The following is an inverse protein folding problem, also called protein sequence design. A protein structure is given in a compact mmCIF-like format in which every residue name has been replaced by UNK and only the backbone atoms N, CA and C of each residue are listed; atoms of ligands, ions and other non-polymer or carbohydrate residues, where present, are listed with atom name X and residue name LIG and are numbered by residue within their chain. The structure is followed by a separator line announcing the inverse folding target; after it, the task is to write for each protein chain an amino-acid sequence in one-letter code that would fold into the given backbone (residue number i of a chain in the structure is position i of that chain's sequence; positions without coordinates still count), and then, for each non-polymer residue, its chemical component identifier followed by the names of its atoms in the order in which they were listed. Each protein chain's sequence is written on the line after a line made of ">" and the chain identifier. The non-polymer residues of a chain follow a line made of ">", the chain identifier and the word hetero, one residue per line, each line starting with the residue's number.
data_IF_275363743441
#
_entry.id   IF_275363743441
#
_cell.length_a   1.000
_cell.length_b   1.000
_cell.length_c   1.000
_cell.angle_alpha   90.00
_cell.angle_beta   90.00
_cell.angle_gamma   90.00
#
_symmetry.space_group_name_H-M   'P 1'
#
loop_
_entity.id
_entity.type
_entity.pdbx_description
1 polymer ?
#
# COMPACT_ATOMS: atom_id res chain seq x y z
N UNK A 1 -12.07 6.59 4.60
CA UNK A 1 -12.64 6.15 5.55
C UNK A 1 -13.06 6.92 6.85
N UNK A 2 -12.47 7.78 7.10
CA UNK A 2 -12.55 8.50 8.41
C UNK A 2 -13.88 9.80 8.08
N UNK A 3 -14.06 10.22 6.90
CA UNK A 3 -15.21 11.00 6.13
C UNK A 3 -16.55 10.45 5.91
N UNK A 4 -16.21 8.68 6.29
CA UNK A 4 -17.40 7.43 5.82
C UNK A 4 -18.27 7.52 7.42
N UNK A 5 -17.34 7.30 7.78
CA UNK A 5 -18.20 7.10 9.56
C UNK A 5 -16.86 6.84 10.41
N UNK A 6 -16.64 6.71 11.92
CA UNK A 6 -15.96 6.31 12.83
C UNK A 6 -14.73 5.40 12.63
N UNK A 7 -13.46 5.10 12.62
CA UNK A 7 -12.82 4.64 12.16
C UNK A 7 -12.05 4.50 13.35
N UNK A 8 -11.24 3.31 13.65
CA UNK A 8 -9.99 3.01 13.88
C UNK A 8 -8.93 2.23 13.26
N UNK A 9 -7.35 2.66 13.88
CA UNK A 9 -6.29 2.31 12.62
C UNK A 9 -5.32 2.03 13.80
N UNK A 10 -4.32 1.54 12.93
CA UNK A 10 -3.15 0.74 13.74
C UNK A 10 -2.69 1.80 13.87
N UNK A 11 -1.86 2.20 15.28
CA UNK A 11 -0.83 3.61 15.21
C UNK A 11 0.89 3.25 14.76
N UNK A 12 1.33 4.29 13.79
CA UNK A 12 2.60 3.89 13.16
C UNK A 12 2.59 2.62 12.79
N UNK A 13 3.62 1.54 13.29
CA UNK A 13 4.02 0.42 12.59
C UNK A 13 3.85 -0.91 13.59
N UNK A 14 2.32 -0.12 14.28
CA UNK A 14 2.01 -1.29 15.05
C UNK A 14 1.49 -2.96 14.49
N UNK A 15 2.58 -3.77 13.77
CA UNK A 15 1.80 -4.33 12.79
C UNK A 15 2.70 -6.37 12.74
N UNK A 16 2.85 -6.08 14.07
CA UNK A 16 3.69 -7.52 14.91
C UNK A 16 2.80 -8.22 15.85
N UNK A 17 3.58 -8.87 16.35
CA UNK A 17 2.41 -9.96 17.18
C UNK A 17 2.67 -9.01 18.65
N UNK A 18 3.05 -8.04 18.92
CA UNK A 18 2.74 -6.94 20.32
C UNK A 18 1.80 -6.16 19.78
N UNK A 19 1.82 -5.38 18.41
CA UNK A 19 0.91 -4.01 17.99
C UNK A 19 -0.38 -4.23 17.59
N UNK A 20 -0.65 -5.83 16.45
CA UNK A 20 -2.04 -6.37 16.57
C UNK A 20 -2.94 -6.06 16.97
N UNK A 21 -2.56 -7.22 18.16
CA UNK A 21 -3.67 -6.92 19.34
C UNK A 21 -3.79 -6.32 20.30
N UNK A 22 -2.79 -5.02 20.83
CA UNK A 22 -2.80 -4.09 21.35
C UNK A 22 -3.69 -2.98 20.63
N UNK A 23 -3.73 -3.00 19.16
CA UNK A 23 -4.65 -2.10 18.29
C UNK A 23 -5.76 -2.75 18.34
N UNK A 24 -6.45 -4.02 18.43
CA UNK A 24 -7.49 -4.58 18.62
C UNK A 24 -8.05 -4.11 20.00
N UNK A 25 -7.15 -4.17 20.90
CA UNK A 25 -7.38 -4.24 22.18
C UNK A 25 -8.06 -2.37 22.54
N UNK A 26 -7.34 -1.31 21.84
CA UNK A 26 -7.89 -0.08 21.54
C UNK A 26 -8.60 0.06 20.69
N UNK A 27 -9.31 -0.34 20.04
CA UNK A 27 -10.55 -0.08 19.05
C UNK A 27 -11.60 0.19 20.14
N UNK A 28 -12.51 1.48 19.93
CA UNK A 28 -13.56 1.87 20.29
C UNK A 28 -14.85 1.27 20.30
N UNK A 29 -15.38 0.94 20.79
CA UNK A 29 -17.09 0.61 20.45
C UNK A 29 -17.83 0.34 19.54
N UNK A 30 -17.85 1.86 19.09
CA UNK A 30 -18.52 2.56 18.36
C UNK A 30 -17.78 2.82 16.43
N UNK A 31 -16.80 2.42 16.73
CA UNK A 31 -15.75 1.82 15.16
C UNK A 31 -16.68 1.56 14.66
N UNK A 32 -16.76 2.01 13.52
CA UNK A 32 -17.42 1.29 12.06
C UNK A 32 -16.82 0.22 11.26
N UNK A 33 -15.22 1.16 11.70
CA UNK A 33 -14.60 0.91 10.54
C UNK A 33 -12.98 0.33 11.69
N UNK A 34 -12.29 -0.49 11.44
CA UNK A 34 -10.98 -1.24 11.96
C UNK A 34 -9.97 -1.26 10.82
N UNK A 35 -9.04 -0.77 10.47
CA UNK A 35 -7.82 -0.90 9.97
C UNK A 35 -6.79 -1.33 10.40
N UNK A 36 -6.27 -2.24 10.05
CA UNK A 36 -4.87 -3.11 10.94
C UNK A 36 -3.99 -3.53 10.14
N UNK A 37 -2.93 -3.02 10.36
CA UNK A 37 -1.43 -3.31 9.85
C UNK A 37 -1.12 -4.27 9.71
N UNK A 38 -1.15 -5.52 9.21
CA UNK A 38 -0.17 -6.56 9.60
C UNK A 38 1.26 -7.16 8.55
N UNK A 39 2.22 -6.64 9.86
CA UNK A 39 3.53 -7.21 9.07
C UNK A 39 4.39 -8.41 9.54
N UNK A 40 5.47 -9.14 8.52
CA UNK A 40 6.17 -9.96 8.72
C UNK A 40 7.71 -9.58 8.93
N UNK A 41 8.76 -10.23 9.56
CA UNK A 41 9.70 -10.37 9.73
C UNK A 41 10.42 -11.96 9.35
N UNK A 42 9.67 -12.71 9.25
CA UNK A 42 9.85 -14.30 9.23
C UNK A 42 7.94 -15.23 8.44
N UNK A 43 8.80 -15.98 8.04
CA UNK A 43 7.80 -17.04 7.75
C UNK A 43 6.97 -17.33 8.83
N UNK A 44 5.63 -17.74 8.33
CA UNK A 44 4.28 -17.78 9.94
C UNK A 44 3.86 -16.68 10.93
N UNK A 45 4.18 -15.83 10.40
CA UNK A 45 3.66 -14.57 10.78
C UNK A 45 2.24 -14.08 10.97
N UNK A 46 2.32 -13.15 9.43
CA UNK A 46 0.86 -13.13 9.38
C UNK A 46 -0.35 -13.81 9.18
N UNK A 47 -0.40 -15.26 9.11
CA UNK A 47 -1.72 -16.02 9.47
C UNK A 47 -2.16 -15.69 10.76
N UNK A 48 -1.24 -16.13 11.61
CA UNK A 48 -2.09 -16.06 13.51
C UNK A 48 -2.06 -14.39 13.74
N UNK A 49 -2.03 -13.18 13.29
CA UNK A 49 -2.27 -11.84 13.31
C UNK A 49 -3.48 -11.48 12.30
N UNK A 50 -3.81 -12.48 11.54
CA UNK A 50 -4.94 -12.21 10.70
C UNK A 50 -6.01 -13.15 11.18
N UNK A 51 -5.86 -14.32 12.01
CA UNK A 51 -6.82 -15.15 12.76
C UNK A 51 -7.31 -14.56 13.63
N UNK A 52 -6.45 -13.53 14.31
CA UNK A 52 -6.70 -12.63 15.85
C UNK A 52 -7.63 -11.28 14.82
N UNK A 53 -7.20 -10.63 14.11
CA UNK A 53 -8.13 -9.48 13.55
C UNK A 53 -9.38 -9.96 12.71
N UNK A 54 -9.07 -10.95 12.01
CA UNK A 54 -10.54 -11.46 11.66
C UNK A 54 -11.36 -10.54 10.71
N UNK A 55 -10.24 -9.99 9.68
CA UNK A 55 -10.99 -9.23 8.84
C UNK A 55 -11.82 -9.34 7.77
N UNK A 56 -12.71 -8.69 7.17
CA UNK A 56 -14.20 -8.36 6.48
C UNK A 56 -13.09 -8.56 5.00
N UNK A 57 -12.42 -7.46 4.91
CA UNK A 57 -11.56 -7.63 3.66
C UNK A 57 -10.17 -7.69 4.10
N UNK A 58 -9.23 -8.27 3.70
CA UNK A 58 -7.57 -8.28 3.31
C UNK A 58 -7.20 -8.04 2.17
N UNK A 59 -5.96 -6.93 2.32
CA UNK A 59 -5.28 -6.39 1.04
C UNK A 59 -3.99 -6.62 1.20
N UNK A 60 -3.15 -7.53 0.13
CA UNK A 60 -2.21 -7.31 -0.03
C UNK A 60 -2.05 -6.29 -1.51
N UNK A 61 -1.08 -5.15 -0.78
CA UNK A 61 -0.40 -4.46 -1.73
C UNK A 61 0.36 -4.62 -2.84
N UNK A 62 1.02 -5.64 -2.47
CA UNK A 62 2.26 -5.89 -3.25
C UNK A 62 3.18 -6.97 -2.61
N UNK A 63 3.99 -7.21 -3.64
CA UNK A 63 5.10 -8.71 -3.34
C UNK A 63 6.30 -7.85 -3.65
N UNK A 64 7.13 -7.40 -3.06
CA UNK A 64 8.26 -6.74 -3.48
C UNK A 64 9.39 -7.30 -2.49
N UNK A 65 10.35 -7.47 -3.51
CA UNK A 65 11.85 -8.36 -2.61
C UNK A 65 12.21 -7.17 -1.17
N UNK A 66 11.31 -6.81 -0.22
CA UNK A 66 11.67 -6.52 1.33
C UNK A 66 11.85 -7.84 2.20
N UNK A 67 12.58 -7.54 3.52
CA UNK A 67 13.26 -9.31 3.89
C UNK A 67 13.34 -10.64 3.29
N UNK A 68 13.97 -10.06 2.14
CA UNK A 68 14.39 -11.28 1.22
C UNK A 68 15.35 -12.00 1.79
N UNK A 69 16.32 -11.40 2.78
CA UNK A 69 17.06 -11.95 3.42
C UNK A 69 16.96 -13.07 4.46
N UNK A 70 15.84 -12.97 5.12
CA UNK A 70 15.40 -13.27 6.06
C UNK A 70 13.69 -14.90 5.43
N UNK A 71 13.41 -14.64 4.02
CA UNK A 71 12.75 -15.50 3.75
C UNK A 71 12.91 -16.25 2.89
N UNK A 72 14.27 -15.55 2.17
CA UNK A 72 14.86 -16.51 1.36
C UNK A 72 14.45 -16.16 -0.42
N UNK A 73 12.87 -15.86 -0.61
CA UNK A 73 12.45 -16.14 -2.07
C UNK A 73 11.50 -14.90 -2.21
N UNK A 74 11.11 -14.48 -3.18
CA UNK A 74 10.11 -13.71 -3.58
C UNK A 74 8.87 -14.62 -3.44
N UNK A 75 8.53 -15.89 -3.94
CA UNK A 75 7.71 -16.86 -3.91
C UNK A 75 7.25 -17.06 -2.19
N UNK A 76 8.34 -17.09 -1.57
CA UNK A 76 8.08 -17.26 -0.22
C UNK A 76 7.38 -15.97 0.47
N UNK A 77 8.06 -14.96 -0.34
CA UNK A 77 7.70 -13.39 0.16
C UNK A 77 5.85 -13.52 -0.15
N UNK A 78 5.57 -13.75 -1.06
CA UNK A 78 4.27 -13.82 -1.88
C UNK A 78 3.39 -14.66 -0.84
N UNK A 79 3.78 -15.75 -0.26
CA UNK A 79 3.04 -17.17 0.15
C UNK A 79 2.70 -16.62 1.43
N UNK A 80 3.68 -15.81 2.16
CA UNK A 80 3.49 -15.32 3.52
C UNK A 80 2.60 -14.10 3.65
N UNK A 81 2.65 -13.39 1.95
CA UNK A 81 1.39 -12.12 2.50
C UNK A 81 0.01 -12.33 2.61
N UNK A 82 0.01 -13.68 1.17
CA UNK A 82 -1.39 -13.96 1.19
C UNK A 82 -2.07 -14.95 2.31
N UNK A 83 -1.10 -15.71 2.98
CA UNK A 83 -1.68 -16.19 4.30
C UNK A 83 -2.26 -15.23 4.79
N UNK A 84 -2.57 -13.47 5.14
CA UNK A 84 -3.36 -12.76 5.36
C UNK A 84 -4.80 -13.35 4.98
N UNK A 85 -5.32 -13.97 3.88
CA UNK A 85 -7.21 -14.59 3.64
C UNK A 85 -6.86 -15.54 4.67
N UNK A 86 -6.15 -16.51 5.44
CA UNK A 86 -6.54 -17.21 6.28
C UNK A 86 -7.59 -16.67 7.17
N UNK A 87 -7.53 -15.89 8.02
CA UNK A 87 -8.31 -14.97 8.69
C UNK A 87 -9.51 -14.63 8.59
N UNK A 88 -9.84 -14.28 6.78
CA UNK A 88 -10.81 -13.66 6.47
C UNK A 88 -12.05 -14.47 7.10
N UNK A 89 -13.24 -13.72 7.35
CA UNK A 89 -14.69 -14.45 7.99
C UNK A 89 -15.31 -14.85 6.54
N UNK A 90 -16.41 -15.28 6.89
CA UNK A 90 -16.91 -15.95 5.71
C UNK A 90 -17.79 -15.03 4.68
N UNK A 91 -17.56 -15.35 3.59
CA UNK A 91 -17.50 -13.99 2.17
C UNK A 91 -16.69 -12.94 2.34
N UNK A 92 -15.71 -13.23 3.39
CA UNK A 92 -14.81 -12.16 3.23
C UNK A 92 -14.00 -11.91 1.84
N UNK A 93 -13.38 -10.80 1.19
CA UNK A 93 -12.81 -10.26 0.23
C UNK A 93 -10.98 -10.29 0.21
N UNK A 94 -10.38 -11.04 -0.29
CA UNK A 94 -8.87 -10.66 -0.91
C UNK A 94 -8.95 -10.10 -1.92
N UNK A 95 -8.26 -8.48 -1.53
CA UNK A 95 -8.27 -7.42 -2.64
C UNK A 95 -6.70 -7.83 -2.62
N UNK A 96 -6.42 -7.66 -3.97
CA UNK A 96 -5.07 -7.73 -4.08
C UNK A 96 -4.45 -7.54 -5.55
N UNK A 97 -3.39 -6.93 -5.93
CA UNK A 97 -3.07 -6.82 -7.48
C UNK A 97 -3.12 -7.47 -8.68
N UNK A 98 -3.75 -6.99 -9.36
CA UNK A 98 -4.17 -8.17 -10.73
C UNK A 98 -2.96 -8.83 -11.81
N UNK A 99 -1.66 -8.12 -11.30
CA UNK A 99 -0.40 -8.81 -12.01
C UNK A 99 0.02 -9.72 -11.05
N UNK A 100 -0.33 -9.90 -10.10
CA UNK A 100 0.11 -10.96 -8.53
C UNK A 100 -0.77 -12.45 -9.00
N UNK A 101 0.20 -13.33 -9.31
CA UNK A 101 -0.18 -14.53 -9.76
C UNK A 101 -1.06 -15.08 -8.40
N UNK A 102 -2.41 -15.81 -8.98
CA UNK A 102 -3.64 -16.48 -7.60
C UNK A 102 -4.21 -17.64 -8.68
N UNK A 103 -3.57 -18.28 -9.21
CA UNK A 103 -4.25 -20.01 -9.65
C UNK A 103 -3.83 -20.52 -8.58
N UNK A 104 -3.31 -20.58 -7.47
CA UNK A 104 -3.24 -21.07 -6.19
C UNK A 104 -4.37 -20.58 -5.30
N UNK A 105 -5.22 -19.63 -5.72
CA UNK A 105 -6.19 -19.58 -4.23
C UNK A 105 -7.51 -19.49 -5.41
N UNK A 106 -7.98 -20.47 -4.58
CA UNK A 106 -9.67 -20.94 -4.80
C UNK A 106 -10.53 -20.75 -3.62
N UNK A 107 -10.02 -20.72 -2.57
CA UNK A 107 -10.72 -20.21 -1.11
C UNK A 107 -11.28 -19.33 -0.52
N UNK A 108 -10.89 -18.61 -1.74
CA UNK A 108 -11.98 -16.75 -0.95
C UNK A 108 -12.08 -15.98 -2.63
N UNK A 109 -12.56 -14.96 -2.45
CA UNK A 109 -13.00 -14.50 -3.46
C UNK A 109 -12.04 -12.65 -3.20
N UNK A 110 -11.79 -12.95 -4.49
CA UNK A 110 -10.57 -12.43 -5.00
C UNK A 110 -11.63 -10.87 -5.81
N UNK A 111 -10.96 -9.88 -5.40
CA UNK A 111 -11.31 -8.21 -6.10
C UNK A 111 -9.50 -8.22 -6.20
N UNK A 112 -9.38 -8.04 -7.58
CA UNK A 112 -8.74 -7.18 -8.30
C UNK A 112 -8.47 -5.58 -8.17
N UNK A 113 -6.95 -5.00 -8.35
CA UNK A 113 -6.67 -3.82 -8.54
C UNK A 113 -5.86 -3.34 -9.40
N UNK A 114 -5.22 -2.22 -9.98
CA UNK A 114 -4.30 -2.01 -10.76
C UNK A 114 -4.32 -0.94 -12.10
N UNK A 115 -3.36 -1.22 -12.85
CA UNK A 115 -3.70 -0.31 -14.14
C UNK A 115 -3.63 -0.99 -15.65
N UNK A 116 -4.14 -2.41 -15.40
CA UNK A 116 -4.44 -3.57 -16.51
C UNK A 116 -6.16 -3.24 -16.08
N UNK A 117 -6.59 -2.83 -17.77
CA UNK A 117 -7.98 -2.56 -17.93
C UNK A 117 -8.70 -3.79 -17.11
N UNK A 118 -7.93 -5.28 -17.10
CA UNK A 118 -8.73 -6.36 -17.06
C UNK A 118 -8.83 -6.52 -15.10
N UNK A 119 -8.48 -5.57 -14.25
CA UNK A 119 -8.44 -5.31 -13.13
C UNK A 119 -9.99 -5.26 -12.72
N UNK A 120 -10.60 -5.40 -11.76
CA UNK A 120 -11.82 -5.07 -11.46
C UNK A 120 -12.03 -4.08 -10.84
N UNK A 121 -10.64 -2.88 -10.68
CA UNK A 121 -10.85 -1.94 -9.87
C UNK A 121 -9.77 -1.31 -10.91
N UNK A 122 -9.70 -0.71 -12.24
CA UNK A 122 -8.67 -0.41 -12.92
C UNK A 122 -8.57 1.14 -13.16
N UNK A 123 -7.37 1.73 -13.16
CA UNK A 123 -7.13 2.97 -13.14
C UNK A 123 -6.20 3.33 -14.59
N UNK A 124 -6.43 4.35 -14.82
CA UNK A 124 -5.14 5.39 -15.63
C UNK A 124 -5.04 6.30 -14.86
N UNK A 125 -3.74 6.90 -14.94
CA UNK A 125 -2.62 8.23 -14.72
C UNK A 125 -2.14 8.84 -15.51
N UNK A 126 -2.22 10.10 -15.40
CA UNK A 126 -1.45 11.13 -16.26
C UNK A 126 -0.79 12.48 -15.00
N UNK A 127 0.64 12.35 -15.72
CA UNK A 127 0.94 13.50 -14.91
C UNK A 127 0.55 14.82 -15.10
N UNK A 128 0.95 15.71 -14.25
CA UNK A 128 0.09 17.34 -14.34
C UNK A 128 1.05 18.22 -13.78
N UNK A 129 2.02 18.81 -14.54
CA UNK A 129 2.46 19.67 -13.33
C UNK A 129 3.33 19.20 -12.27
N UNK A 130 2.82 19.19 -11.32
CA UNK A 130 3.15 18.76 -9.89
C UNK A 130 2.10 17.57 -9.25
N UNK A 131 1.25 17.21 -9.99
CA UNK A 131 0.14 16.55 -9.52
C UNK A 131 -0.18 15.35 -10.89
N UNK A 132 -0.85 14.21 -9.62
CA UNK A 132 -1.21 13.05 -10.60
C UNK A 132 -2.90 13.12 -10.85
N UNK A 133 -3.01 13.23 -12.12
CA UNK A 133 -4.30 12.89 -12.31
C UNK A 133 -4.80 11.43 -12.57
N UNK A 134 -5.92 10.96 -11.69
CA UNK A 134 -5.84 9.78 -11.82
C UNK A 134 -7.85 9.23 -12.19
N UNK A 135 -7.59 8.42 -13.01
CA UNK A 135 -9.18 7.85 -13.52
C UNK A 135 -8.89 6.51 -13.10
N UNK A 136 -10.76 5.92 -12.42
CA UNK A 136 -10.80 4.78 -11.76
C UNK A 136 -12.09 4.31 -12.55
N UNK A 137 -11.70 3.14 -13.03
CA UNK A 137 -13.19 2.88 -13.72
C UNK A 137 -13.32 1.53 -12.41
N UNK A 138 -14.88 1.20 -12.02
CA UNK A 138 -15.30 -0.09 -11.20
C UNK A 138 -16.39 0.29 -11.94
N UNK A 139 -17.06 -1.16 -12.08
CA UNK A 139 -18.33 -1.96 -13.03
C UNK A 139 -18.85 -0.86 -13.86
N UNK A 140 -17.65 -0.74 -14.87
CA UNK A 140 -17.81 0.13 -16.27
C UNK A 140 -18.66 1.56 -15.87
N UNK A 141 -18.55 1.91 -14.65
CA UNK A 141 -17.91 3.81 -13.87
C UNK A 141 -16.84 4.24 -13.69
N UNK A 142 -16.55 5.30 -14.08
CA UNK A 142 -15.48 6.24 -14.31
C UNK A 142 -15.62 7.24 -12.67
N UNK A 143 -14.40 7.14 -12.00
CA UNK A 143 -14.32 8.39 -11.07
C UNK A 143 -13.08 8.96 -11.41
N UNK A 144 -12.90 10.07 -11.21
CA UNK A 144 -11.58 11.50 -11.27
C UNK A 144 -11.27 11.46 -9.88
N UNK A 145 -10.25 11.75 -9.74
CA UNK A 145 -9.56 12.67 -8.85
C UNK A 145 -7.85 13.21 -9.35
N UNK A 146 -7.52 14.02 -8.24
CA UNK A 146 -6.47 14.57 -8.50
C UNK A 146 -5.52 14.12 -6.79
N UNK A 147 -3.95 13.69 -6.91
CA UNK A 147 -3.22 13.20 -5.71
C UNK A 147 -2.22 14.51 -6.24
N UNK A 148 -2.22 15.16 -5.06
CA UNK A 148 -0.80 16.58 -4.92
C UNK A 148 0.74 15.76 -4.63
N UNK A 149 0.46 14.25 -4.72
CA UNK A 149 2.10 13.69 -4.55
C UNK A 149 2.00 12.79 -6.01
N UNK A 150 3.26 12.95 -6.32
CA UNK A 150 3.62 12.39 -7.67
C UNK A 150 4.29 11.13 -7.37
N UNK A 151 3.91 9.80 -8.19
CA UNK A 151 4.73 8.53 -8.21
C UNK A 151 3.37 7.66 -8.17
N UNK A 152 3.79 6.56 -9.28
CA UNK A 152 2.97 5.38 -9.52
C UNK A 152 2.78 4.71 -8.12
N UNK A 153 3.45 4.38 -7.61
CA UNK A 153 3.05 3.61 -6.04
C UNK A 153 2.33 3.94 -5.64
N UNK A 154 2.19 5.33 -5.50
CA UNK A 154 0.94 6.59 -4.51
C UNK A 154 -0.22 6.10 -5.47
N UNK A 155 -0.31 6.23 -6.52
CA UNK A 155 -1.19 5.84 -7.20
C UNK A 155 -1.82 4.38 -7.10
N UNK A 156 -0.74 3.31 -6.83
CA UNK A 156 -1.26 2.06 -6.83
C UNK A 156 -2.36 2.28 -5.84
N UNK A 157 -1.51 2.68 -4.73
CA UNK A 157 -2.43 2.43 -3.07
C UNK A 157 -3.08 2.87 -2.59
N UNK A 158 -3.80 4.42 -3.52
CA UNK A 158 -4.75 4.67 -3.83
C UNK A 158 -6.13 4.31 -4.61
N UNK A 159 -5.25 3.42 -5.50
CA UNK A 159 -6.84 2.77 -6.20
C UNK A 159 -6.84 1.21 -5.36
N UNK A 160 -6.07 0.64 -4.89
CA UNK A 160 -6.09 -0.12 -3.60
C UNK A 160 -6.96 0.50 -2.13
N UNK A 161 -6.82 1.82 -2.18
CA UNK A 161 -7.87 2.08 -0.88
C UNK A 161 -9.23 1.85 -1.50
N UNK A 162 -9.35 1.91 -3.02
CA UNK A 162 -11.00 2.59 -3.13
C UNK A 162 -11.28 1.10 -3.80
N UNK A 163 -10.29 0.26 -3.97
CA UNK A 163 -10.76 -1.08 -3.90
C UNK A 163 -11.07 -1.71 -2.63
N UNK A 164 -10.80 -1.38 -1.63
CA UNK A 164 -11.07 -1.59 -0.29
C UNK A 164 -12.27 -1.24 0.49
N UNK A 165 -12.57 0.25 -0.27
CA UNK A 165 -14.09 0.66 0.02
C UNK A 165 -15.30 0.15 -0.46
N UNK A 166 -14.47 -0.28 -2.21
CA UNK A 166 -15.40 -1.02 -3.30
C UNK A 166 -16.03 -2.30 -2.71
N UNK A 167 -14.99 -2.96 -1.78
CA UNK A 167 -15.01 -4.87 -1.46
C UNK A 167 -16.01 -4.60 -0.20
N UNK A 168 -16.18 -2.96 0.67
CA UNK A 168 -16.88 -2.86 1.98
C UNK A 168 -18.23 -2.06 1.73
N UNK A 169 -18.63 -2.24 0.43
CA UNK A 169 -19.49 -1.51 0.28
C UNK A 169 -20.31 0.06 0.17
N UNK A 170 -19.36 0.89 0.13
CA UNK A 170 -18.65 1.91 0.65
C UNK A 170 -19.25 2.86 -0.36
N UNK A 171 -19.80 4.33 0.02
CA UNK A 171 -20.16 5.25 -0.72
C UNK A 171 -18.86 5.65 -1.71
N UNK A 172 -18.38 4.98 -3.23
CA UNK A 172 -16.97 5.36 -3.91
C UNK A 172 -16.83 6.59 -4.32
N UNK A 173 -17.93 7.27 -4.59
CA UNK A 173 -17.92 8.67 -4.90
C UNK A 173 -17.34 9.28 -3.99
N UNK A 174 -17.64 9.41 -2.83
CA UNK A 174 -17.47 9.99 -1.48
C UNK A 174 -15.97 9.13 -1.22
N UNK A 175 -15.20 7.99 -1.30
CA UNK A 175 -13.94 7.36 -1.07
C UNK A 175 -13.18 8.05 -1.97
N UNK A 176 -13.44 8.31 -3.42
CA UNK A 176 -12.53 8.90 -4.70
C UNK A 176 -12.64 10.43 -4.43
N UNK A 177 -13.82 10.99 -3.54
CA UNK A 177 -13.17 12.71 -3.38
C UNK A 177 -12.14 12.76 -2.19
N UNK A 178 -12.77 12.35 -1.31
CA UNK A 178 -11.37 12.18 -0.06
C UNK A 178 -9.85 11.84 -0.45
N UNK A 179 -9.68 11.22 -1.83
CA UNK A 179 -8.36 11.10 -2.27
C UNK A 179 -7.29 12.53 -2.53
N UNK A 180 -8.11 13.66 -2.39
CA UNK A 180 -7.61 14.96 -2.61
C UNK A 180 -7.23 15.17 -1.53
N UNK A 181 -7.36 14.79 -0.59
CA UNK A 181 -7.03 15.18 0.44
C UNK A 181 -5.75 14.52 1.46
N UNK A 182 -5.45 13.29 0.46
CA UNK A 182 -4.17 12.47 1.14
C UNK A 182 -2.77 13.35 1.12
N UNK A 183 -2.22 13.07 2.03
CA UNK A 183 -0.82 13.74 2.16
C UNK A 183 0.13 12.57 2.42
N UNK A 184 1.16 12.91 2.13
CA UNK A 184 2.41 11.52 2.34
C UNK A 184 2.86 11.82 3.94
N UNK A 185 2.80 11.00 4.19
CA UNK A 185 3.34 10.21 5.26
C UNK A 185 4.73 10.82 5.74
N UNK A 186 4.97 10.92 6.99
CA UNK A 186 6.50 11.93 7.31
C UNK A 186 6.98 10.75 6.79
N UNK A 187 8.17 11.14 5.97
CA UNK A 187 9.62 9.85 5.43
C UNK A 187 9.04 9.22 4.60
N UNK A 188 7.92 9.61 3.61
CA UNK A 188 7.70 8.80 2.73
C UNK A 188 7.14 9.42 1.28
N UNK A 189 8.54 10.10 0.83
CA UNK A 189 7.84 11.38 -0.39
C UNK A 189 7.49 12.76 0.38
N UNK A 190 7.35 13.28 1.61
CA UNK A 190 7.05 14.49 1.79
C UNK A 190 8.28 15.77 1.66
N UNK A 191 7.40 16.44 0.58
CA UNK A 191 7.59 17.51 0.21
C UNK A 191 7.88 19.11 1.39
N UNK A 192 9.32 18.86 1.42
CA UNK A 192 9.77 20.28 2.25
C UNK A 192 10.20 21.29 1.69
N UNK A 193 10.16 22.68 2.20
CA UNK A 193 10.82 23.84 1.41
C UNK A 193 11.94 24.36 2.01
N UNK A 194 12.56 23.85 2.15
CA UNK A 194 14.25 24.57 3.05
C UNK A 194 14.96 25.42 2.36
N UNK A 195 14.85 26.54 3.12
CA UNK A 195 16.05 27.75 2.15
C UNK A 195 15.90 27.89 0.77
N UNK A 196 14.52 28.08 0.10
CA UNK A 196 14.50 27.85 -1.02
C UNK A 196 14.72 26.90 -2.11
N UNK A 197 14.88 25.72 -1.60
CA UNK A 197 15.13 24.66 -2.02
C UNK A 197 13.68 23.49 -2.22
N UNK A 198 13.40 22.84 -2.47
CA UNK A 198 12.78 21.83 -2.68
C UNK A 198 13.25 20.83 -2.48
N UNK A 199 12.85 19.78 -1.08
CA UNK A 199 13.25 18.62 -0.12
C UNK A 199 12.29 17.83 -0.67
N UNK A 200 12.67 16.45 -0.93
CA UNK A 200 11.98 15.53 -0.80
C UNK A 200 12.45 14.44 0.19
N UNK A 201 11.65 14.03 1.24
CA UNK A 201 11.84 13.13 2.40
C UNK A 201 11.67 12.17 2.10
N UNK A 202 11.99 10.94 1.36
CA UNK A 202 11.35 9.70 1.69
C UNK A 202 12.38 8.36 2.48
N UNK A 203 13.16 9.10 3.72
CA UNK A 203 13.85 8.21 4.46
C UNK A 203 13.51 7.61 5.59
N UNK A 204 11.89 7.13 5.33
CA UNK A 204 11.92 6.02 6.39
C UNK A 204 12.07 5.03 6.50
N UNK A 205 12.33 4.12 4.99
CA UNK A 205 12.99 2.73 4.47
C UNK A 205 13.28 2.81 3.45
N UNK A 206 13.82 1.88 2.87
CA UNK A 206 15.01 1.81 1.27
C UNK A 206 14.59 0.25 1.24
N UNK A 207 14.09 -0.29 0.41
CA UNK A 207 14.23 -1.40 -0.44
C UNK A 207 14.54 -1.20 -2.10
N UNK A 208 14.98 -2.09 -2.78
CA UNK A 208 15.86 -2.03 -4.32
C UNK A 208 14.66 -1.18 -4.97
N UNK A 209 13.08 -1.24 -4.82
CA UNK A 209 12.20 -1.19 -5.80
C UNK A 209 11.94 -0.26 -5.29
N UNK A 210 11.85 0.82 -4.19
CA UNK A 210 11.21 1.89 -3.38
C UNK A 210 12.41 2.94 -3.87
N UNK A 211 13.98 2.45 -3.58
CA UNK A 211 14.77 3.36 -4.28
C UNK A 211 14.83 3.92 -5.71
N UNK A 212 14.62 2.76 -7.05
CA UNK A 212 14.32 2.72 -8.17
C UNK A 212 13.17 3.43 -8.29
N UNK A 213 12.45 3.83 -7.39
CA UNK A 213 11.04 4.64 -7.62
C UNK A 213 11.30 6.24 -7.12
N UNK A 214 11.97 6.25 -5.55
CA UNK A 214 12.19 7.28 -5.73
C UNK A 214 13.26 8.03 -6.52
N UNK A 215 13.98 7.67 -7.61
CA UNK A 215 15.17 8.01 -8.26
C UNK A 215 14.09 8.71 -9.49
N UNK A 216 13.62 7.87 -9.77
CA UNK A 216 12.51 8.08 -11.03
C UNK A 216 11.72 9.18 -10.79
N UNK A 217 11.21 9.25 -9.52
CA UNK A 217 10.33 10.57 -9.29
C UNK A 217 11.52 11.77 -8.87
N UNK A 218 12.29 11.66 -8.50
CA UNK A 218 13.20 13.31 -8.62
C UNK A 218 13.87 13.28 -10.13
N UNK A 219 14.34 12.29 -10.90
CA UNK A 219 14.23 12.72 -12.09
C UNK A 219 13.20 13.48 -13.13
N UNK A 220 12.28 13.07 -13.16
CA UNK A 220 11.06 13.99 -13.52
C UNK A 220 10.56 15.07 -12.77
N UNK A 221 10.79 15.48 -12.06
CA UNK A 221 10.83 16.86 -11.22
C UNK A 221 11.36 17.77 -12.20
N UNK A 222 10.67 18.93 -12.27
CA UNK A 222 11.18 20.19 -13.42
C UNK A 222 12.36 21.28 -12.18
N UNK A 223 13.83 21.04 -12.17
CA UNK A 223 14.51 21.58 -11.66
C UNK A 223 16.05 21.58 -12.26
N UNK A 224 16.88 23.11 -12.14
CA UNK A 224 18.05 22.91 -12.77
C UNK A 224 19.15 21.92 -12.11
N UNK A 225 19.02 21.45 -11.31
CA UNK A 225 20.19 20.33 -10.84
C UNK A 225 19.01 19.36 -9.29
N UNK A 226 19.59 18.20 -9.90
CA UNK A 226 18.68 17.56 -9.05
C UNK A 226 19.77 16.99 -8.36
N UNK A 227 19.60 16.25 -6.54
CA UNK A 227 20.65 15.80 -5.93
C UNK A 227 19.71 14.87 -5.04
N UNK A 228 20.51 13.26 -5.13
CA UNK A 228 19.86 12.25 -4.47
C UNK A 228 20.98 12.12 -3.48
N UNK A 229 20.42 12.02 -1.78
CA UNK A 229 21.30 11.62 -0.92
C UNK A 229 20.84 10.19 -0.29
N UNK A 230 21.49 9.06 -0.81
CA UNK A 230 21.02 7.62 -0.61
C UNK A 230 21.26 7.14 0.41
N UNK A 231 21.24 6.29 1.43
CA UNK A 231 21.17 5.65 2.31
C UNK A 231 21.64 4.16 2.29
N UNK A 232 21.95 3.47 2.84
CA UNK A 232 22.16 1.53 2.95
C UNK A 232 20.39 1.27 3.11
N UNK A 233 20.68 0.35 2.46
CA UNK A 233 19.08 -0.69 2.25
C UNK A 233 19.71 -2.48 2.95
N UNK A 234 18.82 -1.84 4.50
CA UNK A 234 18.92 -3.21 5.24
C UNK A 234 18.06 -4.31 4.59
N UNK A 235 18.49 -5.28 5.35
CA UNK A 235 17.70 -7.05 5.32
C UNK A 235 17.56 -7.27 4.20
N UNK A 236 18.76 -7.08 3.37
CA UNK A 236 18.94 -7.85 2.04
C UNK A 236 20.01 -9.29 2.32
N UNK A 237 20.13 -9.10 3.11
CA UNK A 237 21.03 -10.72 3.67
C UNK A 237 22.55 -10.62 1.88
N UNK A 238 22.25 -12.11 1.88
CA UNK A 238 23.32 -12.39 0.71
C UNK A 238 23.09 -11.41 -0.70
N UNK A 239 21.97 -10.85 -1.07
CA UNK A 239 21.57 -10.09 -2.03
C UNK A 239 22.09 -8.82 -1.88
N UNK A 240 22.76 -8.05 -0.61
CA UNK A 240 23.15 -6.91 -0.03
C UNK A 240 24.20 -6.73 -1.61
N UNK A 241 25.41 -6.69 -1.71
CA UNK A 241 26.22 -6.28 -2.95
C UNK A 241 25.54 -6.42 -4.38
N UNK A 242 24.84 -7.12 -4.53
CA UNK A 242 24.19 -7.10 -5.67
C UNK A 242 23.22 -5.94 -6.14
N UNK A 243 22.82 -5.82 -5.04
CA UNK A 243 21.07 -4.74 -5.04
C UNK A 243 20.84 -3.29 -4.71
N UNK A 244 22.81 -3.29 -4.10
CA UNK A 244 23.66 -1.54 -4.09
C UNK A 244 23.73 -1.47 -5.38
N UNK A 245 23.72 -1.94 -6.19
CA UNK A 245 24.74 -1.54 -8.22
C UNK A 245 23.43 -1.03 -8.48
#
# INVERSE_FOLDING_TARGET
>A
FCSLAPIHASVGSYNNHWGVPLSLARMPEQSRYGVFEVGMNHAGEIAPLSDLVKPHVALVLNVLPAHIGQLGSLEAIRQEKLDIRRGLQKNGVLVMPYDLERSDIDDVRILTFGFDSSADVSAVMRLRDDSMSVEVTIDDKDYQYELSICGEHLVLTSVAVIAVAYALGADIAKAVSDMTMLNSPKGRGNLLSVSGRVVIDDSYNANPVSMIHAIKALSQRAAGSRIAILGEMLELGEFSDELHK
#
